data_IF_454516083759
#
_entry.id   IF_454516083759
#
_cell.length_a   1.000
_cell.length_b   1.000
_cell.length_c   1.000
_cell.angle_alpha   90.00
_cell.angle_beta   90.00
_cell.angle_gamma   90.00
#
_symmetry.space_group_name_H-M   'P 1'
#
loop_
_entity.id
_entity.type
_entity.pdbx_description
1 polymer ?
#
# COMPACT_ATOMS: atom_id res chain seq x y z
N UNK A 1 -27.99 116.61 39.41
CA UNK A 1 -28.07 115.16 39.14
C UNK A 1 -27.27 115.00 37.90
N UNK A 2 -26.07 114.71 37.95
CA UNK A 2 -25.21 114.13 36.81
C UNK A 2 -25.35 113.21 36.51
N UNK A 3 -25.60 112.44 35.07
CA UNK A 3 -25.83 111.34 34.92
C UNK A 3 -24.48 110.65 34.12
N UNK A 4 -23.83 109.76 34.87
CA UNK A 4 -22.78 109.32 34.58
C UNK A 4 -22.75 108.05 33.09
N UNK A 5 -22.65 108.36 32.16
CA UNK A 5 -22.34 107.08 31.00
C UNK A 5 -21.60 106.54 30.93
N UNK A 6 -22.34 105.00 31.02
CA UNK A 6 -20.69 103.94 31.60
C UNK A 6 -21.17 103.93 29.58
N UNK A 7 -19.42 104.06 28.76
CA UNK A 7 -19.14 102.89 27.58
C UNK A 7 -18.69 101.57 27.76
N UNK A 8 -19.84 100.71 27.76
CA UNK A 8 -18.65 99.56 27.67
C UNK A 8 -18.46 99.35 25.90
N UNK A 9 -16.81 99.41 26.04
CA UNK A 9 -16.00 98.88 24.79
C UNK A 9 -16.52 97.66 24.80
N UNK A 10 -17.47 96.73 23.53
CA UNK A 10 -16.87 95.36 23.32
C UNK A 10 -15.67 95.12 22.43
N UNK A 11 -14.86 94.28 22.94
CA UNK A 11 -13.50 93.76 22.61
C UNK A 11 -14.01 92.84 21.18
N UNK A 12 -14.20 92.88 19.88
CA UNK A 12 -14.39 91.56 19.00
C UNK A 12 -13.11 91.76 18.81
N UNK A 13 -12.87 90.14 19.38
CA UNK A 13 -11.20 89.63 19.30
C UNK A 13 -12.27 88.39 17.67
N UNK A 14 -11.91 89.07 16.35
CA UNK A 14 -11.73 88.12 15.62
C UNK A 14 -10.52 87.42 15.23
N UNK A 15 -10.81 85.78 15.94
CA UNK A 15 -10.23 84.92 15.85
C UNK A 15 -9.92 84.31 14.32
N UNK A 16 -9.11 85.09 13.27
CA UNK A 16 -8.69 84.34 11.80
C UNK A 16 -7.87 82.83 12.09
N UNK A 17 -9.36 81.97 12.24
CA UNK A 17 -8.78 80.58 12.03
C UNK A 17 -8.29 80.37 10.55
N UNK A 18 -6.95 80.42 10.41
CA UNK A 18 -6.99 79.64 8.79
C UNK A 18 -7.10 77.87 8.76
N UNK A 19 -8.30 77.92 7.59
CA UNK A 19 -8.56 76.86 7.61
C UNK A 19 -7.37 76.00 7.13
N UNK A 20 -7.98 74.61 7.44
CA UNK A 20 -6.52 73.51 8.18
C UNK A 20 -6.82 72.83 6.28
N UNK A 21 -5.37 73.23 5.66
CA UNK A 21 -4.89 72.34 5.05
C UNK A 21 -5.18 70.69 5.03
N UNK A 22 -6.02 70.08 4.41
CA UNK A 22 -6.28 68.77 4.44
C UNK A 22 -5.64 67.70 3.45
N UNK A 23 -5.02 67.00 3.54
CA UNK A 23 -4.44 65.51 2.45
C UNK A 23 -5.69 64.53 2.55
N UNK A 24 -5.33 63.98 1.22
CA UNK A 24 -6.31 62.81 1.35
C UNK A 24 -5.33 61.20 1.86
N UNK A 25 -5.70 59.95 2.13
CA UNK A 25 -5.00 59.10 2.69
C UNK A 25 -5.97 58.17 1.95
N UNK A 26 -5.18 57.89 1.16
CA UNK A 26 -5.47 56.47 -0.06
C UNK A 26 -5.30 55.28 0.90
N UNK A 27 -6.18 54.52 1.53
CA UNK A 27 -5.67 53.06 1.84
C UNK A 27 -6.14 52.28 1.09
N UNK A 28 -5.37 50.94 1.02
CA UNK A 28 -5.59 49.44 0.31
C UNK A 28 -5.39 48.40 0.41
N UNK A 29 -5.75 47.32 0.03
CA UNK A 29 -4.65 45.79 0.91
C UNK A 29 -4.92 45.12 -0.54
N UNK A 30 -3.79 44.40 -0.58
CA UNK A 30 -3.43 43.73 -1.75
C UNK A 30 -3.18 42.12 -0.88
N UNK A 31 -3.83 40.92 -1.56
CA UNK A 31 -4.78 41.07 -2.52
C UNK A 31 -6.13 41.51 -1.82
N UNK A 32 -7.26 41.88 -2.29
CA UNK A 32 -8.08 42.44 -1.63
C UNK A 32 -8.78 41.60 -0.62
N UNK A 33 -9.07 40.30 -0.33
CA UNK A 33 -9.17 39.40 0.78
C UNK A 33 -8.32 38.97 1.74
N UNK A 34 -7.03 39.56 1.45
CA UNK A 34 -5.80 39.71 2.50
C UNK A 34 -6.57 39.88 3.78
N UNK A 35 -6.91 41.03 4.04
CA UNK A 35 -7.12 41.56 4.94
C UNK A 35 -7.84 42.99 5.10
N UNK A 36 -7.88 43.64 6.35
CA UNK A 36 -8.09 45.07 6.77
C UNK A 36 -7.30 46.01 7.04
N UNK A 37 -7.34 46.98 6.27
CA UNK A 37 -6.73 48.35 6.65
C UNK A 37 -7.51 48.89 7.30
N UNK A 38 -6.82 50.04 8.74
CA UNK A 38 -7.68 50.98 9.12
C UNK A 38 -6.30 51.97 9.64
N UNK A 39 -6.91 53.14 9.23
CA UNK A 39 -8.08 54.16 8.47
C UNK A 39 -8.33 53.85 7.14
N UNK A 40 -9.60 53.76 6.50
CA UNK A 40 -9.63 53.35 5.51
C UNK A 40 -9.70 54.88 5.25
N UNK A 41 -9.43 55.06 3.67
CA UNK A 41 -9.26 56.37 2.77
C UNK A 41 -10.39 56.91 3.39
N UNK A 42 -9.76 59.19 3.78
CA UNK A 42 -10.06 59.80 4.30
C UNK A 42 -9.00 60.97 4.17
N UNK A 43 -9.52 61.96 4.59
CA UNK A 43 -8.77 63.43 4.90
C UNK A 43 -8.32 63.92 6.50
N UNK A 44 -6.80 64.45 6.51
CA UNK A 44 -6.59 64.33 7.48
C UNK A 44 -5.84 65.74 7.36
N UNK A 45 -5.69 66.35 8.45
CA UNK A 45 -5.15 67.83 8.58
C UNK A 45 -3.55 67.68 8.37
N UNK A 46 -2.95 68.74 7.44
CA UNK A 46 -1.19 68.96 7.77
C UNK A 46 -0.76 68.67 8.93
N UNK A 47 0.12 67.93 8.74
CA UNK A 47 1.36 67.27 9.90
C UNK A 47 0.47 66.46 10.55
N UNK A 48 -0.72 65.89 11.13
CA UNK A 48 -1.62 64.88 11.83
C UNK A 48 -0.29 63.40 12.05
N UNK A 49 -0.18 62.78 12.65
CA UNK A 49 0.24 61.62 12.74
C UNK A 49 -0.67 60.61 12.48
N UNK A 50 -1.00 59.86 11.78
CA UNK A 50 -1.96 58.50 11.21
C UNK A 50 -1.23 57.37 11.79
N UNK A 51 -2.07 56.65 12.31
CA UNK A 51 -2.02 55.30 12.78
C UNK A 51 -2.10 54.34 11.92
N UNK A 52 -1.57 53.58 11.14
CA UNK A 52 -2.31 52.51 10.39
C UNK A 52 -2.31 50.91 10.99
N UNK A 53 -3.49 50.13 10.89
CA UNK A 53 -3.25 48.58 11.66
C UNK A 53 -3.53 48.22 10.17
N UNK A 54 -2.98 47.10 10.08
CA UNK A 54 -3.33 45.64 9.31
C UNK A 54 -3.17 44.52 10.12
N UNK A 55 -4.57 43.89 9.31
CA UNK A 55 -5.21 42.81 10.12
C UNK A 55 -5.64 41.59 9.21
N UNK A 56 -4.59 40.49 8.85
CA UNK A 56 -5.11 39.80 7.95
C UNK A 56 -5.75 38.79 8.52
N UNK A 57 -6.70 38.29 7.30
CA UNK A 57 -7.45 37.44 7.21
C UNK A 57 -6.76 36.36 7.60
N UNK A 58 -7.55 34.85 8.19
CA UNK A 58 -7.41 33.92 8.57
C UNK A 58 -6.33 33.08 7.71
N UNK A 59 -6.23 33.22 6.41
CA UNK A 59 -5.46 32.15 5.64
C UNK A 59 -4.05 33.10 5.05
N UNK A 60 -3.98 34.35 5.81
CA UNK A 60 -2.99 34.85 5.13
C UNK A 60 -2.43 35.39 6.55
N UNK A 61 -1.10 36.08 6.16
CA UNK A 61 0.33 36.90 7.20
C UNK A 61 -0.04 38.24 6.10
N UNK A 62 0.36 38.74 7.28
CA UNK A 62 0.94 40.19 6.78
C UNK A 62 2.53 39.97 6.42
N UNK A 63 2.29 40.76 4.91
CA UNK A 63 4.00 40.44 4.26
C UNK A 63 4.91 41.82 4.32
N UNK A 64 3.97 42.79 3.81
CA UNK A 64 4.58 44.13 4.02
C UNK A 64 3.98 45.56 3.89
N UNK A 65 4.32 46.92 3.78
CA UNK A 65 3.65 48.21 3.51
C UNK A 65 4.28 48.80 2.23
N UNK A 66 3.21 49.14 1.42
CA UNK A 66 4.32 49.25 0.15
C UNK A 66 3.24 51.40 0.58
N UNK A 67 4.36 52.35 0.67
CA UNK A 67 3.73 53.34 0.65
C UNK A 67 3.90 53.90 2.03
N UNK A 68 4.41 52.55 2.81
CA UNK A 68 4.40 53.50 3.93
C UNK A 68 5.66 53.07 5.01
N UNK A 69 6.44 52.91 5.86
CA UNK A 69 7.76 52.36 6.19
C UNK A 69 7.10 51.41 7.57
N UNK A 70 8.58 50.44 8.00
CA UNK A 70 7.47 49.49 8.77
C UNK A 70 7.83 47.71 8.53
N UNK A 71 7.78 46.83 9.48
CA UNK A 71 7.92 45.55 9.10
C UNK A 71 6.55 45.06 10.27
N UNK A 72 5.77 45.44 10.77
CA UNK A 72 5.00 45.22 11.74
C UNK A 72 3.46 45.26 11.16
N UNK A 73 2.54 44.97 11.45
CA UNK A 73 1.28 45.09 10.82
C UNK A 73 0.74 46.51 11.61
N UNK A 74 1.45 47.16 12.20
CA UNK A 74 1.26 48.52 12.84
C UNK A 74 2.18 49.50 12.55
N UNK A 75 1.95 50.58 11.67
CA UNK A 75 3.19 51.33 11.62
C UNK A 75 2.44 53.03 12.12
N UNK A 76 3.37 54.19 11.48
CA UNK A 76 2.31 55.23 11.56
C UNK A 76 3.39 56.17 10.42
N UNK A 77 2.34 56.89 9.83
CA UNK A 77 2.85 58.85 8.65
C UNK A 77 2.35 59.57 9.00
N UNK A 78 3.03 60.76 9.01
CA UNK A 78 2.91 61.81 8.79
C UNK A 78 2.45 62.35 7.45
N UNK A 79 1.03 63.21 7.64
CA UNK A 79 0.29 63.81 6.37
C UNK A 79 0.84 64.80 6.39
N UNK A 80 1.92 65.21 5.02
CA UNK A 80 2.63 66.35 4.65
C UNK A 80 1.80 66.83 3.51
N UNK A 81 1.13 66.00 2.67
CA UNK A 81 0.77 65.62 1.00
C UNK A 81 -0.11 64.46 1.07
N UNK A 82 -0.87 64.46 -0.12
CA UNK A 82 -1.55 63.42 -0.37
C UNK A 82 -0.77 61.93 -0.33
N UNK A 83 -1.33 61.29 0.08
CA UNK A 83 -0.71 59.34 0.39
C UNK A 83 -1.21 58.58 0.18
N UNK A 84 -1.06 57.09 -0.26
CA UNK A 84 -1.49 56.21 -0.78
C UNK A 84 -0.57 54.87 0.10
N UNK A 85 -1.16 54.31 0.83
CA UNK A 85 -0.82 53.01 1.44
C UNK A 85 -1.60 52.02 1.22
N UNK A 86 -0.43 51.00 0.85
CA UNK A 86 -1.22 49.47 0.88
C UNK A 86 -0.50 48.63 1.53
N UNK A 87 -1.35 47.75 2.21
CA UNK A 87 -1.04 46.63 3.48
C UNK A 87 -0.81 45.51 2.62
N UNK A 88 0.43 45.07 2.26
CA UNK A 88 0.55 43.62 1.44
C UNK A 88 0.36 42.41 2.44
N UNK A 89 -0.62 41.61 2.16
CA UNK A 89 -0.69 40.42 2.48
C UNK A 89 -0.42 39.03 1.25
N UNK A 90 0.36 37.98 2.26
CA UNK A 90 0.67 36.67 1.32
C UNK A 90 -0.03 35.70 2.12
N UNK A 91 -0.72 34.94 1.28
CA UNK A 91 -1.08 33.04 1.74
C UNK A 91 -0.10 32.58 2.66
N UNK A 92 -1.06 31.94 3.67
CA UNK A 92 -0.17 31.47 4.67
C UNK A 92 0.04 29.71 3.98
N UNK A 93 1.17 28.95 4.13
CA UNK A 93 1.34 28.01 3.53
C UNK A 93 1.93 27.03 4.79
N UNK A 94 1.78 25.44 3.71
CA UNK A 94 1.35 24.39 4.74
C UNK A 94 2.10 23.18 4.27
N UNK A 95 2.49 22.16 4.66
CA UNK A 95 3.51 21.45 4.01
C UNK A 95 2.22 20.06 3.61
N UNK A 96 2.51 19.56 2.59
CA UNK A 96 1.61 17.72 2.61
C UNK A 96 2.87 16.82 2.57
N UNK A 97 2.80 16.01 4.06
CA UNK A 97 3.39 14.87 4.12
C UNK A 97 2.69 13.60 3.43
N UNK A 98 3.35 12.85 2.47
CA UNK A 98 2.25 11.47 1.63
C UNK A 98 3.47 10.20 2.51
N UNK A 99 3.16 9.43 3.29
CA UNK A 99 3.49 7.98 3.36
C UNK A 99 2.67 7.12 3.15
N UNK A 100 3.37 5.55 3.11
CA UNK A 100 2.96 4.41 1.98
C UNK A 100 3.43 3.26 3.12
N UNK A 101 2.72 3.11 3.51
CA UNK A 101 2.32 1.54 3.73
C UNK A 101 2.48 0.40 2.73
N UNK A 102 2.84 -0.75 2.45
CA UNK A 102 2.96 -1.52 1.55
C UNK A 102 4.03 -0.77 -0.08
N UNK A 103 3.11 -1.70 -0.89
CA UNK A 103 4.10 -1.10 -1.97
C UNK A 103 3.31 -0.96 -2.97
N UNK A 104 3.48 0.57 -3.29
CA UNK A 104 2.73 1.36 -4.11
C UNK A 104 3.22 2.91 -4.29
N UNK A 105 2.24 3.41 -5.20
CA UNK A 105 2.92 5.25 -5.13
C UNK A 105 1.53 6.26 -5.03
N UNK A 106 2.38 7.18 -4.88
CA UNK A 106 0.66 8.34 -4.61
C UNK A 106 1.30 9.53 -5.69
N UNK A 107 0.08 9.70 -6.70
CA UNK A 107 0.23 10.60 -7.43
C UNK A 107 -0.52 11.80 -6.80
N UNK A 108 0.04 13.11 -7.20
CA UNK A 108 -0.18 14.21 -6.56
C UNK A 108 -0.90 15.24 -7.83
N UNK A 109 -1.76 15.59 -7.64
CA UNK A 109 -2.08 16.59 -9.14
C UNK A 109 -3.23 17.65 -8.48
N UNK A 110 -2.45 19.01 -8.70
CA UNK A 110 -3.27 20.41 -8.44
C UNK A 110 -4.28 20.59 -8.86
N UNK A 111 -5.68 20.71 -8.62
CA UNK A 111 -6.73 21.28 -9.54
C UNK A 111 -6.70 22.49 -9.30
N UNK A 112 -6.13 23.24 -8.02
CA UNK A 112 -6.41 23.99 -7.98
C UNK A 112 -4.70 25.21 -7.46
N UNK A 113 -4.11 26.20 -8.07
CA UNK A 113 -2.52 26.44 -8.28
C UNK A 113 -1.81 26.61 -6.78
N UNK A 114 -0.42 26.08 -6.67
CA UNK A 114 0.18 25.78 -5.44
C UNK A 114 1.14 25.39 -5.66
N UNK A 115 2.65 25.41 -5.34
CA UNK A 115 3.77 25.25 -5.09
C UNK A 115 4.23 23.63 -4.92
N UNK A 116 4.60 22.59 -5.54
CA UNK A 116 4.85 20.83 -5.85
C UNK A 116 5.13 20.33 -4.15
N UNK A 117 6.15 20.92 -3.09
CA UNK A 117 6.38 20.63 -1.73
C UNK A 117 5.53 21.42 -0.60
N UNK A 118 5.09 22.75 -0.95
CA UNK A 118 4.68 23.94 0.22
C UNK A 118 3.50 24.93 -0.10
N UNK A 119 2.50 24.43 -0.11
CA UNK A 119 1.02 25.05 -0.61
C UNK A 119 0.46 26.01 -0.21
N UNK A 120 -0.02 26.85 -1.00
CA UNK A 120 -1.00 27.79 -0.57
C UNK A 120 -2.11 27.21 0.32
N UNK A 121 -2.59 28.18 1.52
CA UNK A 121 -3.43 27.79 2.14
C UNK A 121 -4.62 27.79 0.71
N UNK A 122 -6.16 27.02 0.95
CA UNK A 122 -6.82 26.59 0.22
C UNK A 122 -6.33 25.95 -1.21
N UNK A 123 -5.02 25.35 -0.93
CA UNK A 123 -5.00 24.68 -2.42
C UNK A 123 -5.66 23.23 -2.17
N UNK A 124 -6.59 23.04 -3.15
CA UNK A 124 -7.00 21.68 -3.85
C UNK A 124 -6.35 20.18 -4.62
N UNK A 125 -6.00 19.50 -3.80
CA UNK A 125 -5.28 18.42 -4.39
C UNK A 125 -5.82 17.16 -4.82
N UNK A 126 -5.81 16.74 -5.70
CA UNK A 126 -5.99 14.99 -5.92
C UNK A 126 -5.05 14.10 -5.65
N UNK A 127 -5.52 13.25 -4.96
CA UNK A 127 -4.24 12.50 -4.37
C UNK A 127 -4.68 11.05 -5.36
N UNK A 128 -4.34 10.42 -5.62
CA UNK A 128 -4.46 8.72 -6.70
C UNK A 128 -3.08 7.65 -6.05
N UNK A 129 -3.89 6.83 -5.27
CA UNK A 129 -3.36 5.93 -4.68
C UNK A 129 -3.13 4.65 -5.72
N UNK A 130 -1.95 4.13 -6.36
CA UNK A 130 -1.10 3.28 -7.51
C UNK A 130 -0.92 2.05 -6.73
N UNK A 131 -1.70 0.85 -6.68
CA UNK A 131 -0.88 -0.21 -5.80
C UNK A 131 0.19 -1.15 -6.87
N UNK A 132 1.31 -1.58 -6.28
CA UNK A 132 1.99 -2.20 -7.46
C UNK A 132 1.46 -3.50 -7.60
N UNK A 133 2.20 -4.07 -8.69
CA UNK A 133 1.49 -5.60 -8.96
C UNK A 133 1.81 -6.40 -7.35
N UNK A 134 0.25 -6.66 -7.55
CA UNK A 134 -0.08 -8.45 -6.26
C UNK A 134 -0.33 -7.50 -5.09
N UNK A 135 -0.47 -5.40 -5.73
CA UNK A 135 -1.09 -5.22 -3.93
C UNK A 135 -2.12 -4.78 -4.41
N UNK A 136 -2.83 -4.22 -3.51
CA UNK A 136 -4.63 -3.39 -3.63
C UNK A 136 -3.89 -2.11 -2.62
N UNK A 137 -5.18 -1.32 -2.93
CA UNK A 137 -4.94 -0.37 -2.57
C UNK A 137 -6.26 -0.69 -1.05
N UNK A 138 -5.70 -0.38 0.32
CA UNK A 138 -6.89 -0.34 1.23
C UNK A 138 -7.88 0.87 1.97
N UNK A 139 -6.67 1.65 2.17
CA UNK A 139 -7.43 3.03 2.94
C UNK A 139 -6.55 3.85 2.48
N UNK A 140 -6.70 5.18 3.14
CA UNK A 140 -6.54 6.40 3.55
C UNK A 140 -6.15 6.74 4.79
N UNK A 141 -5.20 6.94 5.35
CA UNK A 141 -5.24 7.03 7.02
C UNK A 141 -4.68 8.80 7.06
N UNK A 142 -4.65 9.26 8.43
CA UNK A 142 -3.93 10.86 8.98
C UNK A 142 -5.26 11.78 8.86
N UNK A 143 -4.77 12.83 8.36
CA UNK A 143 -5.71 14.39 8.06
C UNK A 143 -6.76 13.76 7.09
N UNK A 144 -6.53 12.68 6.02
CA UNK A 144 -7.17 11.99 5.18
C UNK A 144 -8.17 10.53 5.32
N UNK A 145 -9.59 9.74 5.63
CA UNK A 145 -9.72 8.43 5.76
C UNK A 145 -10.97 7.88 4.67
N UNK A 146 -11.03 6.66 4.69
CA UNK A 146 -11.54 6.19 3.74
C UNK A 146 -10.74 5.72 2.72
N UNK A 147 -11.96 4.71 1.28
CA UNK A 147 -11.20 4.15 0.40
C UNK A 147 -11.78 4.81 -0.83
N UNK A 148 -12.01 6.16 -0.97
CA UNK A 148 -11.79 6.86 -1.97
C UNK A 148 -10.63 7.44 -2.50
N UNK A 149 -11.07 6.59 -3.81
CA UNK A 149 -9.49 6.50 -4.77
C UNK A 149 -9.81 7.22 -6.28
N UNK A 150 -9.16 8.08 -6.69
CA UNK A 150 -8.80 9.26 -6.16
C UNK A 150 -9.14 10.08 -5.07
N UNK A 151 -9.29 10.68 -4.37
CA UNK A 151 -9.36 11.70 -3.49
C UNK A 151 -8.84 13.25 -3.42
N UNK A 152 -9.66 14.06 -3.32
CA UNK A 152 -9.66 15.34 -3.21
C UNK A 152 -9.10 15.91 -1.57
N UNK A 153 -8.41 16.69 -1.23
CA UNK A 153 -8.35 17.28 0.21
C UNK A 153 -8.08 18.89 -0.18
N UNK A 154 -8.34 20.03 1.03
CA UNK A 154 -7.93 21.31 0.79
C UNK A 154 -7.07 21.44 1.89
N UNK A 155 -5.92 22.06 1.41
CA UNK A 155 -4.24 22.35 2.51
C UNK A 155 -4.97 23.25 3.11
N UNK A 156 -5.60 23.34 4.33
CA UNK A 156 -5.70 24.22 4.89
C UNK A 156 -5.18 24.61 6.29
N UNK A 157 -4.37 23.50 6.22
CA UNK A 157 -2.95 22.88 7.39
C UNK A 157 -2.31 22.00 7.39
N UNK A 158 -0.96 22.25 7.62
CA UNK A 158 0.02 20.57 7.14
C UNK A 158 -1.10 19.62 7.62
N UNK A 159 -0.68 18.89 6.46
CA UNK A 159 -1.36 17.68 6.58
C UNK A 159 -0.45 16.31 6.55
N UNK A 160 -0.57 15.54 7.39
CA UNK A 160 -0.22 14.60 7.36
C UNK A 160 -1.04 12.79 6.68
N UNK A 161 -0.89 12.21 5.93
CA UNK A 161 -1.63 11.49 4.81
C UNK A 161 -0.59 9.79 4.78
N UNK A 162 -1.38 8.94 4.98
CA UNK A 162 -0.78 7.61 4.59
C UNK A 162 -1.68 6.89 3.52
N UNK A 163 -1.20 6.37 2.44
CA UNK A 163 -1.65 5.34 1.76
C UNK A 163 -1.69 3.94 2.33
N UNK A 164 -2.19 3.20 1.88
CA UNK A 164 -2.28 1.54 2.86
C UNK A 164 -2.39 0.94 1.83
N UNK A 165 -1.48 -0.09 1.35
CA UNK A 165 -1.35 -1.30 0.24
C UNK A 165 -1.26 -2.29 1.36
N UNK A 166 -2.13 -3.37 0.91
CA UNK A 166 -1.79 -4.68 1.52
C UNK A 166 -1.50 -6.14 0.31
N UNK A 167 -1.54 -6.90 0.02
CA UNK A 167 -0.88 -7.79 -0.76
C UNK A 167 -2.31 -7.95 -1.39
N UNK A 168 -2.49 -8.64 -1.83
CA UNK A 168 -3.63 -9.63 -2.72
C UNK A 168 -3.93 -10.83 -2.24
N UNK A 169 -4.29 -11.57 -1.44
CA UNK A 169 -5.05 -12.46 -0.99
C UNK A 169 -5.62 -13.83 -2.30
N UNK A 170 -5.29 -15.16 -2.04
CA UNK A 170 -5.60 -16.29 -2.92
C UNK A 170 -6.34 -17.02 -2.11
N UNK A 171 -7.08 -17.86 -2.30
CA UNK A 171 -7.49 -19.25 -1.49
C UNK A 171 -6.55 -20.57 -2.55
N UNK A 172 -6.55 -21.62 -1.68
CA UNK A 172 -5.86 -22.24 -1.97
C UNK A 172 -6.93 -23.45 -1.46
N UNK A 173 -7.54 -24.08 -2.09
CA UNK A 173 -7.97 -25.46 -2.17
C UNK A 173 -7.56 -26.45 -2.22
N UNK A 174 -7.83 -27.08 -1.12
CA UNK A 174 -7.13 -28.98 -1.40
C UNK A 174 -8.20 -29.83 -1.27
N UNK A 175 -8.19 -30.98 -2.60
CA UNK A 175 -9.36 -31.66 -2.75
C UNK A 175 -8.73 -33.01 -2.69
N UNK A 176 -9.34 -34.30 -1.99
CA UNK A 176 -8.99 -35.65 -1.92
C UNK A 176 -9.51 -36.47 -2.57
N UNK A 177 -9.18 -37.25 -3.30
CA UNK A 177 -9.31 -38.58 -4.32
C UNK A 177 -9.03 -39.56 -3.46
N UNK A 178 -10.12 -40.45 -3.61
CA UNK A 178 -9.74 -41.64 -2.15
C UNK A 178 -9.46 -40.90 -0.63
N UNK A 179 -9.04 -42.03 0.23
CA UNK A 179 -8.52 -41.93 1.81
C UNK A 179 -6.71 -41.84 1.52
N UNK A 180 -7.30 -40.59 3.08
CA UNK A 180 -6.15 -40.35 3.51
C UNK A 180 -6.23 -38.52 3.90
N UNK A 181 -5.07 -38.08 4.10
CA UNK A 181 -4.82 -36.49 4.82
C UNK A 181 -4.13 -36.02 3.80
N UNK A 182 -4.46 -34.56 3.85
CA UNK A 182 -3.52 -33.18 3.02
C UNK A 182 -2.67 -32.74 4.46
N UNK A 183 -1.24 -32.44 4.85
CA UNK A 183 -0.79 -31.92 5.37
C UNK A 183 -0.37 -30.62 4.50
N UNK A 184 -1.17 -29.15 4.72
CA UNK A 184 -0.63 -27.63 4.77
C UNK A 184 0.46 -27.51 5.70
N UNK A 185 1.99 -27.08 5.29
CA UNK A 185 2.47 -26.46 6.30
C UNK A 185 3.14 -25.06 5.19
N UNK A 186 2.94 -23.60 5.86
CA UNK A 186 3.17 -22.57 5.63
C UNK A 186 4.99 -22.57 5.32
N UNK A 187 5.97 -22.16 4.63
CA UNK A 187 6.92 -22.27 4.09
C UNK A 187 7.40 -20.75 4.25
N UNK A 188 6.92 -19.97 4.24
CA UNK A 188 7.22 -18.49 4.23
C UNK A 188 5.48 -18.15 4.23
N UNK A 189 5.73 -16.78 5.11
CA UNK A 189 4.53 -16.39 5.90
C UNK A 189 3.41 -15.48 5.22
N UNK A 190 2.24 -16.12 5.27
CA UNK A 190 0.56 -15.60 4.79
C UNK A 190 -0.28 -16.07 5.89
N UNK A 191 -1.73 -15.84 5.26
CA UNK A 191 -2.47 -16.39 6.69
C UNK A 191 -3.14 -17.19 6.12
N UNK A 192 -3.90 -17.99 7.04
CA UNK A 192 -4.16 -19.98 6.82
C UNK A 192 -5.30 -20.46 6.20
N UNK A 193 -5.91 -19.40 5.28
CA UNK A 193 -6.88 -19.88 4.45
C UNK A 193 -6.71 -18.69 3.02
N UNK A 194 -6.59 -17.89 3.00
CA UNK A 194 -6.20 -17.01 2.35
C UNK A 194 -4.76 -16.38 2.54
N UNK A 195 -4.37 -17.20 1.32
CA UNK A 195 -2.79 -16.74 1.02
C UNK A 195 -2.47 -15.63 0.42
N UNK A 196 -1.76 -14.65 1.41
CA UNK A 196 -0.73 -13.44 0.46
C UNK A 196 -0.05 -13.73 -0.60
N UNK A 197 -0.22 -13.57 -1.65
CA UNK A 197 0.82 -13.51 -3.30
C UNK A 197 1.75 -13.94 -3.34
N UNK A 198 2.92 -14.53 -3.68
CA UNK A 198 3.61 -15.47 -3.02
C UNK A 198 4.27 -16.07 -2.15
N UNK A 199 3.06 -16.25 -1.32
CA UNK A 199 3.37 -17.58 -0.27
C UNK A 199 3.80 -18.60 -0.75
N UNK A 200 4.52 -19.68 0.00
CA UNK A 200 4.92 -20.44 -0.72
C UNK A 200 4.47 -21.53 1.01
N UNK A 201 3.65 -22.36 0.40
CA UNK A 201 3.18 -23.48 0.85
C UNK A 201 3.52 -25.32 0.75
N UNK A 202 4.36 -25.91 1.53
CA UNK A 202 4.31 -27.30 1.34
C UNK A 202 3.36 -28.33 1.41
N UNK A 203 3.20 -29.21 0.85
CA UNK A 203 1.68 -30.00 0.57
C UNK A 203 2.89 -31.70 0.52
N UNK A 204 1.69 -31.81 2.02
CA UNK A 204 2.21 -33.70 2.13
C UNK A 204 1.07 -34.83 2.18
N UNK A 205 0.80 -35.16 1.11
CA UNK A 205 -0.17 -36.40 0.47
C UNK A 205 0.11 -37.49 1.83
N UNK A 206 -0.42 -38.39 2.82
CA UNK A 206 -0.45 -38.76 3.82
C UNK A 206 -1.70 -40.10 3.43
N UNK A 207 -1.54 -41.05 2.28
CA UNK A 207 -2.42 -42.22 2.01
C UNK A 207 -3.06 -43.09 3.74
N UNK A 208 -4.31 -43.45 3.10
CA UNK A 208 -4.64 -43.92 4.67
C UNK A 208 -4.07 -45.97 4.17
N UNK A 209 -3.97 -46.72 5.21
CA UNK A 209 -3.71 -47.56 5.30
C UNK A 209 -4.07 -48.61 4.20
N UNK A 210 -3.48 -49.19 3.09
CA UNK A 210 -3.87 -50.13 1.74
C UNK A 210 -3.75 -48.96 0.90
N UNK A 211 -3.88 -48.17 0.81
CA UNK A 211 -4.15 -46.28 0.33
C UNK A 211 -2.61 -46.55 -0.50
N UNK A 212 -2.32 -45.70 -1.85
CA UNK A 212 -1.23 -45.02 -2.30
C UNK A 212 -1.16 -43.84 -3.24
N UNK A 213 -0.73 -42.59 -2.54
CA UNK A 213 -0.55 -41.54 -3.56
C UNK A 213 -0.39 -42.11 -4.48
N UNK A 214 -0.85 -41.25 -5.93
CA UNK A 214 -0.43 -41.24 -7.20
C UNK A 214 0.16 -39.94 -7.82
N UNK A 215 -0.59 -38.72 -7.64
CA UNK A 215 0.13 -37.32 -7.70
C UNK A 215 -0.64 -36.73 -7.35
N UNK A 216 -0.06 -35.57 -7.94
CA UNK A 216 -1.26 -34.48 -7.73
C UNK A 216 -2.02 -34.17 -8.98
N UNK A 217 -2.89 -33.26 -9.12
CA UNK A 217 -3.49 -33.03 -10.36
C UNK A 217 -4.47 -31.85 -10.20
N UNK A 218 -5.57 -30.99 -10.75
CA UNK A 218 -5.97 -29.47 -11.06
C UNK A 218 -4.69 -28.70 -11.10
N UNK A 219 -4.74 -27.26 -10.52
CA UNK A 219 -3.79 -26.68 -11.01
C UNK A 219 -1.99 -26.96 -11.07
N UNK A 220 -1.69 -27.82 -10.17
CA UNK A 220 -0.35 -28.59 -10.13
C UNK A 220 -0.30 -29.96 -11.00
N UNK A 221 0.49 -29.90 -11.69
CA UNK A 221 0.99 -31.78 -11.87
C UNK A 221 1.94 -32.18 -11.90
N UNK A 222 1.87 -33.19 -10.98
CA UNK A 222 3.23 -33.89 -9.76
C UNK A 222 2.81 -35.04 -9.39
N UNK A 223 3.85 -36.28 -9.34
CA UNK A 223 4.07 -37.30 -8.56
C UNK A 223 4.99 -37.14 -7.76
N UNK A 224 5.31 -35.94 -7.21
CA UNK A 224 6.56 -35.37 -5.94
C UNK A 224 5.82 -35.49 -4.67
N UNK A 225 5.96 -35.84 -3.87
CA UNK A 225 5.21 -35.80 -2.70
C UNK A 225 6.45 -36.07 -1.49
N UNK A 226 6.52 -34.83 -0.50
CA UNK A 226 6.17 -33.91 -0.38
C UNK A 226 6.05 -32.56 -1.61
N UNK A 227 5.75 -31.63 -1.83
CA UNK A 227 5.75 -30.84 -2.82
C UNK A 227 5.63 -29.76 -2.20
N UNK A 228 6.35 -28.25 -3.12
CA UNK A 228 6.22 -27.04 -2.37
C UNK A 228 5.46 -26.59 -3.42
N UNK A 229 4.91 -25.34 -3.49
CA UNK A 229 4.01 -24.41 -4.60
C UNK A 229 3.99 -23.01 -3.88
N UNK A 230 3.72 -22.20 -5.09
CA UNK A 230 3.62 -20.41 -4.71
C UNK A 230 2.03 -20.66 -4.87
N UNK A 231 1.50 -19.49 -4.03
CA UNK A 231 0.03 -19.13 -4.25
C UNK A 231 0.26 -18.07 -4.85
N UNK A 232 0.10 -17.49 -6.35
CA UNK A 232 0.37 -16.44 -6.83
C UNK A 232 -1.41 -16.10 -7.83
N UNK A 233 -2.15 -17.09 -7.50
CA UNK A 233 -3.65 -16.97 -7.59
C UNK A 233 -4.32 -18.14 -7.02
N UNK A 234 -5.37 -17.82 -7.34
CA UNK A 234 -6.74 -18.41 -6.55
C UNK A 234 -6.34 -20.45 -7.19
N UNK A 235 -5.84 -21.06 -6.29
CA UNK A 235 -5.52 -22.72 -6.54
C UNK A 235 -6.43 -23.82 -5.74
N UNK A 236 -6.98 -24.47 -7.27
CA UNK A 236 -7.67 -25.71 -6.72
C UNK A 236 -6.58 -26.84 -7.00
N UNK A 237 -5.77 -27.63 -5.61
CA UNK A 237 -5.08 -28.97 -6.20
C UNK A 237 -5.63 -30.34 -5.52
N UNK A 238 -5.63 -31.20 -6.15
CA UNK A 238 -6.26 -32.69 -5.62
C UNK A 238 -5.21 -33.49 -6.06
N UNK A 239 -5.45 -33.98 -4.80
CA UNK A 239 -4.62 -35.19 -4.40
C UNK A 239 -5.22 -36.37 -4.62
N UNK A 240 -4.42 -37.12 -5.46
CA UNK A 240 -5.01 -38.75 -6.11
C UNK A 240 -4.35 -39.62 -5.16
N UNK A 241 -5.13 -40.25 -4.61
CA UNK A 241 -5.07 -41.24 -3.69
C UNK A 241 -5.98 -42.62 -4.16
N UNK A 242 -4.87 -43.52 -4.38
CA UNK A 242 -5.98 -45.16 -4.55
C UNK A 242 -5.96 -45.94 -4.19
N UNK A 243 -6.73 -47.02 -4.08
CA UNK A 243 -6.56 -48.27 -3.63
C UNK A 243 -6.37 -49.69 -4.59
N UNK A 244 -4.80 -49.63 -4.85
CA UNK A 244 -4.38 -50.22 -5.80
C UNK A 244 -5.16 -52.42 -5.44
N UNK A 245 -5.54 -52.58 -4.07
CA UNK A 245 -6.19 -53.89 -3.73
C UNK A 245 -7.41 -54.06 -4.29
N UNK A 246 -8.09 -52.75 -4.25
CA UNK A 246 -9.70 -52.80 -5.09
C UNK A 246 -9.96 -52.61 -6.24
N UNK A 247 -8.93 -52.48 -7.07
CA UNK A 247 -9.07 -52.38 -8.58
C UNK A 247 -8.31 -53.61 -8.78
N UNK A 248 -7.55 -54.61 -8.40
CA UNK A 248 -6.85 -55.67 -9.15
C UNK A 248 -7.10 -57.06 -8.27
N UNK A 249 -7.82 -57.06 -7.00
CA UNK A 249 -7.56 -58.55 -6.39
C UNK A 249 -5.94 -58.72 -6.44
N UNK A 250 -4.71 -58.23 -6.62
CA UNK A 250 -3.51 -58.62 -6.88
C UNK A 250 -2.87 -58.06 -5.61
N UNK A 251 -1.57 -59.06 -5.07
CA UNK A 251 -0.94 -57.89 -4.49
C UNK A 251 0.03 -57.21 -4.94
N UNK A 252 0.40 -56.36 -4.64
CA UNK A 252 1.20 -55.10 -4.76
C UNK A 252 2.61 -54.98 -4.53
N UNK A 253 3.59 -54.65 -5.21
CA UNK A 253 5.26 -55.21 -4.78
C UNK A 253 5.52 -53.36 -4.86
N UNK A 254 5.68 -53.12 -4.31
CA UNK A 254 6.05 -51.42 -3.94
C UNK A 254 8.10 -51.45 -3.71
N UNK A 255 8.46 -50.61 -4.46
CA UNK A 255 9.77 -50.40 -4.75
C UNK A 255 10.17 -48.98 -3.96
N UNK A 256 11.09 -48.85 -3.17
CA UNK A 256 11.84 -48.06 -2.44
C UNK A 256 13.69 -47.97 -3.12
N UNK A 257 13.90 -47.40 -4.01
CA UNK A 257 14.77 -47.15 -4.38
C UNK A 257 16.00 -45.56 -4.02
N UNK A 258 14.79 -45.30 -3.02
CA UNK A 258 15.84 -44.29 -2.12
C UNK A 258 15.89 -42.51 -3.04
N UNK A 259 14.94 -42.84 -3.51
CA UNK A 259 15.02 -41.44 -4.80
C UNK A 259 16.16 -41.93 -6.28
N UNK A 260 16.94 -43.15 -5.94
CA UNK A 260 18.37 -43.61 -6.60
C UNK A 260 17.16 -44.21 -8.07
N UNK A 261 17.46 -43.22 -9.26
CA UNK A 261 16.78 -43.83 -10.99
C UNK A 261 17.59 -44.75 -11.31
N UNK A 262 16.74 -46.27 -11.74
CA UNK A 262 16.79 -47.57 -12.15
C UNK A 262 17.46 -46.63 -13.68
N UNK A 263 18.84 -47.20 -13.73
CA UNK A 263 19.42 -46.35 -15.35
C UNK A 263 19.98 -47.42 -16.04
N UNK A 264 20.53 -48.35 -15.14
CA UNK A 264 22.02 -49.32 -15.78
C UNK A 264 20.98 -51.01 -15.88
N UNK A 265 21.21 -51.45 -17.21
CA UNK A 265 21.24 -53.13 -16.91
C UNK A 265 22.00 -54.17 -16.08
N UNK A 266 23.26 -53.23 -16.21
CA UNK A 266 24.64 -54.05 -15.76
C UNK A 266 25.08 -53.55 -14.37
N UNK A 267 24.27 -52.42 -13.08
CA UNK A 267 24.47 -51.93 -12.08
C UNK A 267 22.86 -52.29 -11.39
N UNK A 268 23.07 -52.56 -10.22
CA UNK A 268 21.97 -52.55 -9.55
C UNK A 268 22.26 -51.67 -8.72
N UNK A 269 20.44 -50.76 -8.56
CA UNK A 269 20.22 -50.22 -7.15
C UNK A 269 19.73 -50.95 -6.14
N UNK A 270 20.49 -50.07 -5.37
CA UNK A 270 20.20 -50.55 -3.52
C UNK A 270 18.65 -50.26 -3.33
N UNK A 271 17.84 -50.95 -2.87
CA UNK A 271 16.27 -50.17 -2.00
C UNK A 271 15.81 -51.31 -1.29
N UNK A 272 14.65 -51.00 -1.18
CA UNK A 272 13.61 -51.79 0.07
C UNK A 272 12.32 -52.00 -0.93
N UNK A 273 11.61 -53.12 -0.35
CA UNK A 273 10.57 -53.66 -1.59
C UNK A 273 9.44 -54.20 -0.46
N UNK A 274 8.68 -53.81 -0.61
CA UNK A 274 7.02 -54.31 0.39
C UNK A 274 6.35 -54.89 -0.40
N UNK A 275 5.04 -55.68 -0.07
CA UNK A 275 4.39 -56.20 -0.67
C UNK A 275 3.31 -56.03 0.36
N UNK A 276 2.23 -55.35 -0.39
CA UNK A 276 0.90 -55.73 0.12
C UNK A 276 0.06 -56.86 -0.56
N UNK A 277 -0.66 -57.85 0.59
CA UNK A 277 -1.01 -59.33 -0.09
C UNK A 277 -2.26 -58.62 -0.47
N UNK A 278 -2.90 -57.76 0.35
CA UNK A 278 -4.63 -57.94 0.60
C UNK A 278 -5.02 -58.63 1.14
N UNK A 279 -6.46 -59.04 0.87
CA UNK A 279 -6.69 -60.26 1.59
C UNK A 279 -6.55 -61.55 1.30
N UNK A 280 -5.92 -62.11 0.61
CA UNK A 280 -5.62 -63.59 -0.23
C UNK A 280 -4.57 -63.84 -0.17
N UNK A 281 -3.09 -62.57 0.12
CA UNK A 281 -1.52 -63.24 0.18
C UNK A 281 -0.87 -62.14 1.06
N UNK A 282 -0.21 -63.15 1.77
CA UNK A 282 1.00 -62.28 2.65
C UNK A 282 1.09 -60.75 2.89
N UNK A 283 1.52 -60.14 3.51
CA UNK A 283 2.30 -59.06 3.61
C UNK A 283 3.80 -58.99 3.73
N UNK A 284 4.65 -58.42 3.17
CA UNK A 284 6.00 -58.42 3.03
C UNK A 284 6.59 -57.15 3.23
N UNK A 285 6.67 -56.68 4.51
CA UNK A 285 7.34 -55.52 5.08
C UNK A 285 9.04 -55.19 4.84
N UNK A 286 9.22 -54.47 3.85
CA UNK A 286 10.67 -53.55 4.04
C UNK A 286 11.67 -54.08 3.78
N UNK A 287 11.57 -55.53 2.99
CA UNK A 287 12.76 -56.64 2.37
C UNK A 287 13.79 -55.95 1.41
N UNK A 288 15.43 -55.75 2.59
CA UNK A 288 15.93 -55.21 1.31
C UNK A 288 16.37 -55.84 0.26
N UNK A 289 16.04 -55.37 -1.27
CA UNK A 289 16.53 -55.93 -2.29
C UNK A 289 17.49 -54.79 -3.20
N UNK A 290 17.93 -55.30 -4.43
CA UNK A 290 18.77 -55.04 -5.60
C UNK A 290 17.90 -54.74 -6.46
N UNK A 291 17.78 -53.69 -7.57
CA UNK A 291 16.47 -53.71 -8.59
C UNK A 291 18.43 -53.19 -9.73
N UNK A 292 17.71 -53.71 -10.95
CA UNK A 292 18.41 -53.43 -12.18
C UNK A 292 17.42 -53.37 -13.50
N UNK A 293 17.80 -52.76 -14.73
CA UNK A 293 16.70 -53.18 -15.87
C UNK A 293 17.39 -54.85 -16.74
N UNK A 294 16.67 -55.18 -17.24
CA UNK A 294 16.18 -56.42 -17.82
C UNK A 294 16.10 -56.28 -19.38
N UNK A 295 16.65 -57.03 -19.86
CA UNK A 295 16.09 -57.32 -21.86
C UNK A 295 17.28 -56.75 -22.90
N UNK A 296 17.18 -57.13 -23.70
CA UNK A 296 18.35 -56.24 -24.57
C UNK A 296 17.54 -55.39 -25.57
N UNK A 297 16.43 -55.52 -26.49
CA UNK A 297 15.99 -55.04 -26.80
C UNK A 297 14.33 -53.76 -26.74
N UNK A 298 14.39 -53.96 -25.28
CA UNK A 298 12.78 -53.51 -25.18
C UNK A 298 13.44 -52.23 -24.10
N UNK A 299 14.91 -51.97 -23.75
CA UNK A 299 15.02 -50.85 -22.47
C UNK A 299 15.44 -49.82 -23.28
N UNK A 300 16.06 -49.84 -24.60
CA UNK A 300 15.93 -48.47 -25.44
C UNK A 300 15.14 -48.06 -25.90
N UNK A 301 14.34 -48.96 -26.78
CA UNK A 301 13.30 -47.94 -27.57
C UNK A 301 11.77 -47.86 -26.48
N UNK A 302 12.36 -46.39 -25.85
CA UNK A 302 11.01 -45.95 -25.75
C UNK A 302 9.89 -45.90 -26.42
N UNK A 303 8.79 -47.48 -26.54
CA UNK A 303 8.01 -47.58 -27.26
C UNK A 303 7.01 -46.87 -26.88
N UNK A 304 5.89 -46.71 -27.75
CA UNK A 304 4.29 -46.37 -27.03
C UNK A 304 3.62 -46.73 -25.48
N UNK A 305 4.67 -47.79 -24.86
CA UNK A 305 3.93 -48.74 -24.01
C UNK A 305 4.79 -48.67 -22.79
N UNK A 306 5.65 -47.79 -22.63
CA UNK A 306 6.45 -47.60 -21.41
C UNK A 306 7.01 -48.37 -20.20
N UNK A 307 6.83 -49.84 -20.23
CA UNK A 307 7.24 -50.98 -19.41
C UNK A 307 8.45 -51.24 -19.71
N UNK A 308 9.36 -50.92 -18.92
CA UNK A 308 10.64 -51.26 -18.62
C UNK A 308 11.10 -52.65 -17.84
N UNK A 309 11.44 -54.04 -18.10
CA UNK A 309 11.45 -55.01 -17.48
C UNK A 309 12.23 -54.56 -16.65
N UNK A 310 12.43 -54.88 -15.22
CA UNK A 310 12.98 -55.08 -14.18
C UNK A 310 13.51 -56.49 -13.40
N UNK A 311 14.88 -56.65 -12.90
CA UNK A 311 15.48 -58.18 -12.37
C UNK A 311 15.53 -57.37 -10.44
N UNK A 312 14.35 -57.82 -9.82
CA UNK A 312 15.44 -57.71 -8.83
C UNK A 312 15.07 -58.88 -8.08
N UNK A 313 16.31 -58.55 -7.07
CA UNK A 313 17.36 -59.83 -6.31
C UNK A 313 16.55 -58.96 -4.55
N UNK A 314 16.51 -60.08 -3.69
CA UNK A 314 16.25 -59.84 -2.00
C UNK A 314 17.52 -60.58 -1.44
N UNK A 315 17.86 -59.85 -0.06
CA UNK A 315 19.21 -60.45 0.13
C UNK A 315 19.47 -61.57 0.13
N UNK A 316 18.58 -62.09 1.39
CA UNK A 316 18.19 -63.86 1.43
C UNK A 316 17.13 -64.28 1.23
N UNK A 317 16.75 -65.87 1.26
CA UNK A 317 15.76 -66.48 0.87
C UNK A 317 14.23 -65.98 1.44
N UNK A 318 13.71 -64.70 0.75
CA UNK A 318 12.88 -64.43 1.15
C UNK A 318 11.76 -64.92 0.48
N UNK A 319 10.77 -65.85 1.28
CA UNK A 319 9.43 -66.42 0.20
C UNK A 319 8.65 -64.93 0.06
N UNK A 320 8.43 -64.75 -1.24
CA UNK A 320 7.96 -63.87 -2.10
C UNK A 320 6.78 -64.35 -2.47
N UNK A 321 5.46 -64.87 -1.90
CA UNK A 321 4.33 -65.92 -2.02
C UNK A 321 4.37 -67.12 -2.32
#
# INVERSE_FOLDING_TARGET
MKKIFCFILILIVVSCSKDPILYTLTTSVNPTDGGTLTPRTTQFEEGETVVLNAEPSNEYDFFAWSGATGSNTSTSIVMDSDKSVTAVFTKKRYTLNISIEGEGTVDQKIIKSGKATDYNSGTIIELSANPESEWVFVKWKGDVSGIENPVQITIDKPKNISAVFEKKQYPLNIEIEGEGTVDETIIKPGTPNDYNSGTVVQLIASPANGWSFLKWSGDLLSSKNPIEITVDMAKTIKAEIFNPIAFTGLPILYINTNGIAVNSKEDYVEGFASINGGANYPDLLEAEMKIKGRGNSTWWQGGIWGKKPYQIKFGDKTEVL
#
